data_IF_882859526025
#
_entry.id   IF_882859526025
#
_cell.length_a   1.000
_cell.length_b   1.000
_cell.length_c   1.000
_cell.angle_alpha   90.00
_cell.angle_beta   90.00
_cell.angle_gamma   90.00
#
_symmetry.space_group_name_H-M   'P 1'
#
loop_
_entity.id
_entity.type
_entity.pdbx_description
1 polymer ?
#
# COMPACT_ATOMS: atom_id res chain seq x y z
N UNK A 1 9.87 2.69 6.49
CA UNK A 1 10.75 3.16 4.88
C UNK A 1 10.45 2.20 4.47
N UNK A 2 11.56 0.84 4.45
CA UNK A 2 11.48 -0.10 3.45
C UNK A 2 10.41 -0.71 2.62
N UNK A 3 9.03 -0.79 3.41
CA UNK A 3 7.96 -0.85 2.63
C UNK A 3 7.44 0.30 1.18
N UNK A 4 7.81 1.50 1.69
CA UNK A 4 7.58 2.11 0.21
C UNK A 4 8.50 2.07 -1.03
N UNK A 5 9.81 1.79 -0.62
CA UNK A 5 10.76 1.26 -1.54
C UNK A 5 10.60 0.02 -2.41
N UNK A 6 10.27 -0.95 -1.17
CA UNK A 6 9.71 -1.93 -2.12
C UNK A 6 7.94 -1.89 -2.89
N UNK A 7 7.46 -1.11 -2.59
CA UNK A 7 6.03 -0.94 -3.16
C UNK A 7 6.31 0.02 -4.44
N UNK A 8 7.40 0.39 -4.69
CA UNK A 8 7.92 1.60 -5.42
C UNK A 8 8.54 0.91 -6.81
N UNK A 9 9.24 0.30 -6.23
CA UNK A 9 9.86 -1.40 -7.13
C UNK A 9 9.42 -1.98 -8.00
N UNK A 10 8.21 -2.68 -6.87
CA UNK A 10 7.12 -3.31 -7.45
C UNK A 10 6.38 -2.82 -8.64
N UNK A 11 5.59 -1.94 -8.48
CA UNK A 11 5.18 -0.87 -9.38
C UNK A 11 5.97 -0.71 -10.58
N UNK A 12 7.29 -0.26 -10.89
CA UNK A 12 8.20 -0.17 -11.93
C UNK A 12 8.55 -1.23 -12.39
N UNK A 13 8.67 -2.47 -11.89
CA UNK A 13 8.13 -3.42 -12.21
C UNK A 13 7.08 -4.36 -13.02
N UNK A 14 5.62 -3.80 -12.14
CA UNK A 14 4.84 -3.82 -13.30
C UNK A 14 4.34 -3.16 -14.48
N UNK A 15 5.08 -1.57 -14.55
CA UNK A 15 5.05 -1.07 -15.43
C UNK A 15 5.81 -1.34 -16.47
N UNK A 16 7.31 -1.91 -16.21
CA UNK A 16 8.04 -2.49 -17.53
C UNK A 16 7.61 -3.55 -17.61
N UNK A 17 6.53 -4.09 -17.68
CA UNK A 17 5.91 -5.55 -17.98
C UNK A 17 4.61 -5.33 -19.20
N UNK A 18 4.72 -3.18 -19.59
CA UNK A 18 3.83 -2.61 -20.42
C UNK A 18 2.15 -3.12 -19.94
N UNK A 19 2.28 -2.98 -18.59
CA UNK A 19 0.68 -2.97 -17.94
C UNK A 19 0.56 -1.36 -18.15
N UNK A 20 -0.81 -1.53 -18.03
CA UNK A 20 -1.92 -0.17 -18.20
C UNK A 20 -1.30 0.40 -16.36
N UNK A 21 -1.11 1.31 -16.94
CA UNK A 21 -0.87 2.18 -15.43
C UNK A 21 -1.55 2.06 -13.96
N UNK A 22 -3.25 1.87 -14.35
CA UNK A 22 -3.99 1.94 -13.43
C UNK A 22 -3.89 0.35 -12.24
N UNK A 23 -3.34 -0.54 -13.75
CA UNK A 23 -3.77 -2.42 -13.23
C UNK A 23 -2.13 -2.18 -12.78
N UNK A 24 -1.56 -1.81 -13.22
CA UNK A 24 -0.03 -2.09 -12.22
C UNK A 24 -0.13 -1.63 -11.37
N UNK A 25 -0.63 -0.29 -10.47
CA UNK A 25 -1.21 -0.13 -9.60
C UNK A 25 -1.86 -0.92 -9.02
N UNK A 26 -3.10 -1.54 -9.24
CA UNK A 26 -4.20 -2.22 -8.24
C UNK A 26 -3.08 -3.71 -8.35
N UNK A 27 -2.26 -4.05 -9.25
CA UNK A 27 -1.50 -5.44 -9.06
C UNK A 27 -0.67 -5.44 -7.94
N UNK A 28 0.03 -4.09 -7.84
CA UNK A 28 1.24 -3.79 -6.59
C UNK A 28 0.13 -3.54 -5.16
N UNK A 29 -0.75 -2.88 -5.43
CA UNK A 29 -1.62 -2.87 -4.22
C UNK A 29 -2.22 -4.23 -3.94
N UNK A 30 -2.68 -5.24 -4.77
CA UNK A 30 -3.17 -6.46 -4.21
C UNK A 30 -1.87 -7.52 -3.58
N UNK A 31 -1.11 -7.73 -4.42
CA UNK A 31 0.31 -8.35 -4.02
C UNK A 31 1.20 -7.99 -3.17
N UNK A 32 1.63 -6.59 -3.20
CA UNK A 32 2.39 -5.95 -2.20
C UNK A 32 1.66 -5.73 -0.86
N UNK A 33 0.56 -5.15 -0.96
CA UNK A 33 -0.67 -4.57 0.70
C UNK A 33 -0.95 -6.06 0.95
N UNK A 34 -1.05 -7.27 0.47
CA UNK A 34 -1.67 -8.27 1.57
C UNK A 34 0.03 -9.00 2.35
N UNK A 35 0.68 -8.49 1.98
CA UNK A 35 2.16 -8.71 2.28
C UNK A 35 2.56 -8.35 3.34
N UNK A 36 2.50 -6.68 3.45
CA UNK A 36 2.08 -5.75 4.41
C UNK A 36 1.34 -5.64 5.68
N UNK A 37 0.22 -5.90 5.12
CA UNK A 37 -0.86 -6.44 5.76
C UNK A 37 -0.52 -7.45 7.20
N UNK A 38 -0.05 -8.98 6.26
CA UNK A 38 0.17 -10.16 7.03
C UNK A 38 1.39 -9.79 7.90
N UNK A 39 2.38 -8.86 7.64
CA UNK A 39 3.75 -8.31 8.71
C UNK A 39 3.36 -7.38 9.75
N UNK A 40 2.41 -6.35 9.24
CA UNK A 40 1.47 -5.57 10.50
C UNK A 40 0.88 -6.59 11.32
N UNK A 41 -0.04 -7.53 11.09
CA UNK A 41 -0.59 -8.43 12.04
C UNK A 41 0.33 -9.28 12.76
N UNK A 42 1.80 -9.44 12.25
CA UNK A 42 2.77 -10.29 12.82
C UNK A 42 3.14 -9.61 14.28
N UNK A 43 3.16 -8.35 13.88
CA UNK A 43 3.38 -7.08 14.98
C UNK A 43 2.83 -6.92 15.95
N UNK A 44 1.45 -6.81 15.43
CA UNK A 44 0.21 -6.51 16.29
C UNK A 44 0.37 -7.71 17.46
N UNK A 45 0.26 -8.86 16.84
CA UNK A 45 0.07 -10.04 17.49
C UNK A 45 1.07 -10.29 18.75
N UNK A 46 2.78 -10.34 18.20
CA UNK A 46 4.06 -9.97 18.73
C UNK A 46 3.41 -9.19 19.95
N UNK A 47 2.97 -7.72 19.60
CA UNK A 47 3.11 -6.56 20.85
C UNK A 47 1.71 -7.17 21.44
N UNK A 48 0.65 -7.73 21.06
CA UNK A 48 -0.95 -8.36 22.11
C UNK A 48 -0.07 -9.28 23.50
N UNK A 49 0.83 -9.80 23.13
CA UNK A 49 1.13 -10.44 24.35
C UNK A 49 1.79 -9.91 25.37
N UNK A 50 2.36 -8.50 24.91
CA UNK A 50 2.21 -6.97 26.42
C UNK A 50 1.85 -6.93 27.40
N UNK A 51 0.14 -7.33 26.76
CA UNK A 51 -0.70 -6.56 27.64
C UNK A 51 -1.62 -8.07 28.37
N UNK A 52 -0.60 -9.43 29.04
CA UNK A 52 -0.56 -10.31 29.70
C UNK A 52 0.32 -9.43 30.83
N UNK A 53 1.17 -8.68 30.55
CA UNK A 53 2.14 -8.29 31.66
C UNK A 53 0.75 -7.48 32.76
N UNK A 54 1.90 -7.88 33.73
CA UNK A 54 0.79 -7.04 35.12
C UNK A 54 1.38 -5.39 35.11
N UNK A 55 2.24 -4.65 34.49
CA UNK A 55 3.24 -3.79 34.16
C UNK A 55 2.38 -2.79 33.41
N UNK A 56 1.79 -1.41 33.53
CA UNK A 56 0.74 -1.15 33.40
C UNK A 56 1.65 0.04 32.31
N UNK A 57 2.93 0.18 32.10
CA UNK A 57 3.96 0.99 31.26
C UNK A 57 3.90 0.34 30.31
N UNK A 58 4.18 -1.16 30.10
CA UNK A 58 3.94 -2.13 29.14
C UNK A 58 2.97 -2.53 28.41
N UNK A 59 1.36 -2.21 29.01
CA UNK A 59 0.07 -2.43 28.04
C UNK A 59 0.14 -0.52 27.39
N UNK A 60 0.67 0.40 27.87
CA UNK A 60 0.50 1.90 27.11
C UNK A 60 1.57 1.69 25.75
N UNK A 61 2.72 1.49 26.21
CA UNK A 61 3.49 1.18 25.81
C UNK A 61 3.19 0.36 23.60
N UNK A 62 2.73 -1.27 24.08
CA UNK A 62 1.92 -1.86 23.61
C UNK A 62 1.00 -1.43 22.50
N UNK A 63 -0.15 -0.26 23.24
CA UNK A 63 -1.03 0.13 22.37
C UNK A 63 -0.62 1.23 21.74
N UNK A 64 0.88 2.15 21.95
CA UNK A 64 1.20 3.22 21.37
C UNK A 64 1.75 2.53 20.09
N UNK A 65 2.65 1.31 20.03
CA UNK A 65 2.72 0.38 19.02
C UNK A 65 2.25 -0.02 17.89
N UNK A 66 0.67 -0.59 18.27
CA UNK A 66 -0.27 -1.12 17.30
C UNK A 66 -0.64 0.31 17.14
N UNK A 67 -1.08 1.21 17.86
CA UNK A 67 -1.72 2.38 17.45
C UNK A 67 -0.72 2.67 16.06
N UNK A 68 0.24 3.53 16.07
CA UNK A 68 1.22 3.47 15.08
C UNK A 68 1.01 3.11 14.15
N UNK A 69 1.50 1.43 14.19
CA UNK A 69 1.38 0.54 13.31
C UNK A 69 0.11 0.28 12.12
N UNK A 70 -1.35 0.65 12.90
CA UNK A 70 -2.45 1.25 12.11
C UNK A 70 -2.30 1.76 11.44
N UNK A 71 -2.16 3.55 11.93
CA UNK A 71 -2.27 4.81 11.20
C UNK A 71 -1.24 4.67 10.06
N UNK A 72 0.28 3.99 10.32
CA UNK A 72 0.91 3.68 9.03
C UNK A 72 0.63 2.61 8.27
N UNK A 73 0.11 1.92 8.37
CA UNK A 73 -0.92 0.87 7.48
C UNK A 73 -2.23 2.07 6.86
N UNK A 74 -3.05 2.26 7.29
CA UNK A 74 -3.52 3.24 6.72
C UNK A 74 -3.12 4.00 6.06
N UNK A 75 -2.45 5.08 6.38
CA UNK A 75 -1.48 5.91 5.83
C UNK A 75 -1.26 5.51 4.07
N UNK A 76 -0.31 4.43 4.33
CA UNK A 76 -0.22 3.19 3.04
C UNK A 76 -1.26 2.75 2.34
N UNK A 77 -2.13 2.27 2.83
CA UNK A 77 -3.33 1.88 2.08
C UNK A 77 -4.40 2.85 1.68
N UNK A 78 -4.15 4.33 1.77
CA UNK A 78 -4.78 5.36 1.70
C UNK A 78 -4.24 6.28 0.94
N UNK A 79 -2.49 6.86 1.30
CA UNK A 79 -1.66 7.84 0.40
C UNK A 79 -1.45 7.25 -0.45
N UNK A 80 -1.12 5.63 -0.91
CA UNK A 80 -0.71 5.27 -1.93
C UNK A 80 -1.96 5.35 -3.18
N UNK A 81 -2.96 4.83 -2.85
CA UNK A 81 -4.07 5.00 -3.94
C UNK A 81 -4.05 6.36 -4.02
N UNK A 82 -4.57 7.65 -3.31
CA UNK A 82 -4.37 8.69 -3.22
C UNK A 82 -3.37 9.39 -4.04
N UNK A 83 -1.83 9.02 -3.57
CA UNK A 83 -1.28 9.44 -5.04
C UNK A 83 -2.04 8.69 -5.94
N UNK A 84 -1.88 7.95 -6.65
CA UNK A 84 -2.14 6.93 -7.72
C UNK A 84 -3.20 8.14 -8.61
N UNK A 85 -4.35 8.08 -7.71
CA UNK A 85 -5.74 9.11 -7.84
C UNK A 85 -4.86 10.80 -8.47
N UNK A 86 -4.07 10.97 -7.26
CA UNK A 86 -3.63 12.64 -8.14
C UNK A 86 -2.79 12.73 -8.60
N UNK A 87 -1.79 12.05 -8.43
CA UNK A 87 -0.76 12.65 -9.68
C UNK A 87 -1.04 12.22 -10.81
N UNK A 88 -2.11 11.56 -11.21
CA UNK A 88 -2.55 11.24 -12.46
C UNK A 88 -1.75 11.84 -13.85
N UNK A 89 -0.58 10.86 -14.29
CA UNK A 89 0.83 11.68 -14.50
C UNK A 89 0.00 11.49 -15.96
N UNK A 90 -0.08 12.89 -16.59
CA UNK A 90 -0.40 13.47 -17.54
C UNK A 90 0.92 13.28 -18.71
N UNK A 91 1.86 12.54 -17.91
CA UNK A 91 3.68 11.72 -18.92
C UNK A 91 2.76 10.22 -19.08
N UNK A 92 1.72 9.63 -18.98
CA UNK A 92 1.22 8.42 -19.19
C UNK A 92 0.64 8.43 -20.57
N UNK A 93 -0.30 10.30 -21.01
CA UNK A 93 -0.59 9.96 -22.17
C UNK A 93 0.24 10.51 -22.98
N UNK A 94 0.91 9.17 -23.80
CA UNK A 94 1.36 9.31 -24.90
C UNK A 94 0.35 8.92 -25.66
N UNK A 95 -0.28 10.10 -26.41
CA UNK A 95 -0.96 10.49 -27.50
C UNK A 95 -0.67 8.96 -28.94
N UNK A 96 -2.64 8.23 -28.78
CA UNK A 96 -2.60 7.55 -30.25
C UNK A 96 -3.32 6.70 -30.31
N UNK A 97 -4.70 7.20 -29.87
CA UNK A 97 -6.22 6.64 -30.50
C UNK A 97 -7.51 7.04 -30.25
N UNK A 98 -7.33 8.14 -31.06
CA UNK A 98 -8.81 8.20 -31.01
C UNK A 98 -9.47 7.29 -32.01
N UNK A 99 -10.46 6.69 -32.01
CA UNK A 99 -11.08 6.74 -33.03
C UNK A 99 -12.78 5.51 -32.99
N UNK A 100 -13.79 6.32 -32.63
CA UNK A 100 -15.29 6.32 -32.44
C UNK A 100 -15.77 5.29 -33.88
N UNK A 101 -15.79 4.19 -33.67
CA UNK A 101 -16.63 3.48 -34.43
C UNK A 101 -16.41 2.23 -33.70
N UNK A 102 -17.92 1.44 -33.72
CA UNK A 102 -18.92 1.79 -34.36
C UNK A 102 -20.42 1.33 -33.12
N UNK A 103 -21.77 1.93 -33.07
CA UNK A 103 -22.99 1.52 -33.20
C UNK A 103 -22.90 -0.27 -32.90
N UNK A 104 -23.76 -1.28 -32.85
CA UNK A 104 -23.92 -2.08 -32.76
C UNK A 104 -24.92 -2.92 -31.57
#
# INVERSE_FOLDING_TARGET
VDYTIHLFWRLKYELSLGRNYAEAVQNTLVTTGRGIAINAFSVIIGFAVLFFSGMMILKTFAFLIIFSLFLCLLCALILVPAITILTEPKFLQKNGKSLSFING
#
